data_IF_605253366348
#
_entry.id   IF_605253366348
#
_cell.length_a   1.000
_cell.length_b   1.000
_cell.length_c   1.000
_cell.angle_alpha   90.00
_cell.angle_beta   90.00
_cell.angle_gamma   90.00
#
_symmetry.space_group_name_H-M   'P 1'
#
loop_
_entity.id
_entity.type
_entity.pdbx_description
1 polymer ?
#
# COMPACT_ATOMS: atom_id res chain seq x y z
N UNK A 1 5.78 -8.46 11.59
CA UNK A 1 6.57 -7.18 11.01
C UNK A 1 6.10 -5.91 11.80
N UNK A 2 6.96 -5.54 12.74
CA UNK A 2 7.02 -4.06 13.71
C UNK A 2 7.65 -3.12 12.77
N UNK A 3 6.32 -1.24 13.02
CA UNK A 3 6.97 -0.62 12.48
C UNK A 3 7.91 -0.03 13.57
N UNK A 4 8.81 0.80 13.36
CA UNK A 4 9.13 1.14 14.64
C UNK A 4 9.04 2.85 15.09
N UNK A 5 9.28 3.15 15.95
CA UNK A 5 7.81 4.13 16.62
C UNK A 5 9.00 5.15 17.17
N UNK A 6 8.34 6.55 16.93
CA UNK A 6 9.07 7.98 17.08
C UNK A 6 10.17 8.31 15.92
N UNK A 7 11.22 8.95 16.79
CA UNK A 7 12.61 8.99 15.87
C UNK A 7 13.32 8.01 15.39
N UNK A 8 13.06 7.01 15.91
CA UNK A 8 14.01 5.55 15.28
C UNK A 8 13.03 5.03 13.39
N UNK A 9 12.07 5.50 13.67
CA UNK A 9 11.33 5.09 12.54
C UNK A 9 11.36 6.21 11.13
N UNK A 10 12.10 6.35 10.44
CA UNK A 10 12.02 7.44 9.40
C UNK A 10 11.98 6.96 7.99
N UNK A 11 11.12 7.47 7.08
CA UNK A 11 11.22 7.51 5.93
C UNK A 11 11.86 8.61 5.22
N UNK A 12 12.46 8.52 4.23
CA UNK A 12 13.06 10.13 3.25
C UNK A 12 12.53 9.80 1.86
N UNK A 13 12.49 10.83 1.36
CA UNK A 13 12.60 11.65 -0.08
C UNK A 13 14.25 11.66 -0.77
N UNK A 14 15.06 10.43 -1.27
CA UNK A 14 16.17 10.88 -1.74
C UNK A 14 16.30 11.29 -2.96
N UNK A 15 15.23 10.97 -3.78
CA UNK A 15 14.53 11.57 -5.03
C UNK A 15 13.67 11.88 -5.42
N UNK A 16 13.77 13.08 -5.78
CA UNK A 16 12.47 14.12 -6.71
C UNK A 16 12.46 15.13 -7.71
N UNK A 17 11.83 15.09 -8.49
CA UNK A 17 11.89 15.54 -10.12
C UNK A 17 10.60 16.60 -9.93
N UNK A 18 9.79 17.26 -10.84
CA UNK A 18 8.49 18.39 -10.80
C UNK A 18 8.75 19.09 -12.07
N UNK A 19 8.40 18.82 -13.28
CA UNK A 19 7.64 20.04 -14.35
C UNK A 19 6.12 20.38 -14.61
N UNK A 20 6.14 20.83 -15.33
CA UNK A 20 4.73 20.66 -15.82
C UNK A 20 3.85 19.45 -16.69
N UNK A 21 4.92 18.57 -17.36
CA UNK A 21 4.31 17.61 -17.81
C UNK A 21 4.58 15.98 -17.13
N UNK A 22 5.56 16.20 -16.37
CA UNK A 22 5.74 14.94 -15.79
C UNK A 22 6.46 15.26 -14.20
N UNK A 23 5.69 14.94 -12.87
CA UNK A 23 6.61 14.34 -12.05
C UNK A 23 7.00 13.18 -11.50
N UNK A 24 8.41 13.33 -10.08
CA UNK A 24 8.68 11.95 -10.10
C UNK A 24 8.99 12.04 -8.77
N UNK A 25 8.76 11.29 -7.51
CA UNK A 25 9.26 11.36 -6.73
C UNK A 25 9.89 9.51 -6.35
N UNK A 26 10.93 9.54 -5.49
CA UNK A 26 11.07 8.24 -4.80
C UNK A 26 11.03 8.50 -3.70
N UNK A 27 9.92 7.49 -2.73
CA UNK A 27 10.23 7.61 -1.11
C UNK A 27 10.94 6.34 -0.41
N UNK A 28 11.65 6.59 0.51
CA UNK A 28 12.43 5.38 1.11
C UNK A 28 11.86 4.95 2.77
N UNK A 29 11.33 4.20 2.83
CA UNK A 29 11.08 3.09 3.82
C UNK A 29 11.62 2.35 4.80
N UNK A 30 13.55 2.27 4.29
CA UNK A 30 13.69 0.98 4.65
C UNK A 30 14.42 1.03 6.13
N UNK A 31 14.02 2.04 6.30
CA UNK A 31 14.71 2.49 8.13
C UNK A 31 12.99 2.94 9.27
N UNK A 32 11.86 2.44 8.27
CA UNK A 32 10.89 2.71 9.04
C UNK A 32 10.57 1.35 9.93
N UNK A 33 11.17 0.05 9.48
CA UNK A 33 10.44 -1.03 9.81
C UNK A 33 11.62 -1.86 10.58
N UNK A 34 11.58 -2.50 11.66
CA UNK A 34 12.57 -3.42 12.46
C UNK A 34 12.59 -3.12 13.69
N UNK A 35 13.51 -3.62 14.58
CA UNK A 35 13.33 -3.51 16.04
C UNK A 35 13.32 -2.34 16.84
N UNK A 36 12.21 -2.45 17.73
CA UNK A 36 11.79 -1.20 18.57
C UNK A 36 13.28 -1.19 19.41
N UNK A 37 13.72 -0.15 19.34
CA UNK A 37 15.11 0.20 20.31
C UNK A 37 14.86 1.41 21.45
N UNK A 38 13.41 2.44 21.21
CA UNK A 38 13.35 3.10 22.08
C UNK A 38 13.00 3.16 23.51
N UNK A 39 13.79 3.82 24.56
CA UNK A 39 13.90 3.18 25.70
C UNK A 39 12.15 3.48 26.91
N UNK A 40 11.73 4.08 26.30
CA UNK A 40 9.98 4.75 26.56
C UNK A 40 9.32 3.98 25.79
N UNK A 41 9.63 3.32 24.84
CA UNK A 41 8.46 2.21 24.19
C UNK A 41 8.42 0.36 24.98
N UNK A 42 9.82 0.37 25.01
CA UNK A 42 10.16 -0.41 26.08
C UNK A 42 9.75 -0.49 27.51
N UNK A 43 9.41 0.27 27.77
CA UNK A 43 9.37 0.77 29.83
C UNK A 43 7.68 0.25 29.68
N UNK A 44 6.67 1.37 28.40
CA UNK A 44 5.94 1.23 28.31
C UNK A 44 5.20 -0.70 27.66
N UNK A 45 5.79 -1.40 27.51
CA UNK A 45 5.59 -2.63 26.64
C UNK A 45 5.88 -3.36 27.99
N UNK A 46 6.84 -2.85 29.27
CA UNK A 46 6.97 -3.67 30.12
C UNK A 46 5.33 -3.17 31.43
N UNK A 47 5.33 -2.27 31.51
CA UNK A 47 4.30 -1.75 32.20
C UNK A 47 3.03 -2.25 31.60
N UNK A 48 3.02 -2.15 30.35
CA UNK A 48 1.90 -3.04 29.55
C UNK A 48 1.97 -4.57 29.82
N UNK A 49 2.94 -5.34 30.12
CA UNK A 49 3.10 -6.76 30.17
C UNK A 49 2.99 -7.59 28.64
N UNK A 50 3.46 -6.49 28.10
CA UNK A 50 3.73 -6.90 26.39
C UNK A 50 4.86 -7.98 26.51
N UNK A 51 4.81 -9.56 25.74
CA UNK A 51 5.59 -10.13 25.57
C UNK A 51 6.11 -9.31 24.21
N UNK A 52 7.89 -9.32 24.61
CA UNK A 52 9.19 -8.79 23.49
C UNK A 52 9.04 -9.76 22.62
N UNK A 53 7.89 -10.36 21.85
CA UNK A 53 8.54 -11.62 21.15
C UNK A 53 8.76 -11.37 19.59
N UNK A 54 9.11 -11.88 18.52
CA UNK A 54 8.88 -11.77 17.06
C UNK A 54 7.65 -11.62 16.75
N UNK A 55 6.31 -12.44 17.31
CA UNK A 55 4.83 -12.37 16.87
C UNK A 55 4.52 -11.45 17.76
N UNK A 56 5.05 -10.48 18.11
CA UNK A 56 4.25 -9.49 18.31
C UNK A 56 5.02 -7.77 17.71
N UNK A 57 6.32 -8.20 17.27
CA UNK A 57 6.86 -7.22 16.37
C UNK A 57 7.70 -6.56 16.34
N UNK A 58 8.04 -7.75 17.91
CA UNK A 58 9.44 -6.86 18.63
C UNK A 58 10.98 -7.27 18.01
N UNK A 59 10.89 -8.29 17.16
CA UNK A 59 12.54 -8.69 16.57
C UNK A 59 12.51 -7.85 14.99
N UNK A 60 13.47 -7.80 14.68
CA UNK A 60 14.52 -7.54 13.84
C UNK A 60 13.86 -8.28 12.13
N UNK A 61 13.70 -7.09 11.40
CA UNK A 61 12.66 -7.96 10.29
C UNK A 61 13.92 -8.27 9.15
N UNK A 62 14.94 -7.78 9.19
CA UNK A 62 16.09 -8.34 8.22
C UNK A 62 15.46 -7.22 6.88
N UNK A 63 14.75 -6.02 7.16
CA UNK A 63 14.51 -5.53 5.59
C UNK A 63 15.48 -4.41 5.51
N UNK A 64 16.12 -4.65 3.92
CA UNK A 64 17.05 -4.07 3.25
C UNK A 64 16.74 -2.97 2.61
N UNK A 65 15.35 -2.77 1.73
CA UNK A 65 15.16 -2.32 1.18
C UNK A 65 13.50 -1.93 0.76
N UNK A 66 12.87 -1.07 1.02
CA UNK A 66 11.58 -0.82 1.09
C UNK A 66 11.44 0.79 -0.09
N UNK A 67 11.72 0.93 -0.83
CA UNK A 67 11.33 2.16 -1.70
C UNK A 67 10.50 1.73 -3.48
N UNK A 68 9.61 3.42 -2.67
CA UNK A 68 8.28 3.38 -3.99
C UNK A 68 8.82 4.66 -4.77
N UNK A 69 8.83 4.28 -6.21
CA UNK A 69 8.87 5.12 -7.05
C UNK A 69 7.79 5.84 -7.44
N UNK A 70 7.15 7.06 -7.82
CA UNK A 70 5.99 7.52 -8.32
C UNK A 70 6.69 8.34 -9.30
N UNK A 71 5.67 8.19 -10.44
CA UNK A 71 6.13 9.19 -11.78
C UNK A 71 4.27 9.38 -11.99
N UNK A 72 4.44 10.88 -12.38
CA UNK A 72 2.66 11.03 -12.79
C UNK A 72 2.53 12.08 -14.11
N UNK A 73 1.89 12.18 -14.77
CA UNK A 73 2.26 12.49 -15.94
C UNK A 73 0.94 13.29 -16.66
N UNK A 74 1.23 14.58 -16.00
CA UNK A 74 1.01 15.69 -15.85
C UNK A 74 -0.62 15.87 -15.68
N UNK A 75 -1.53 16.28 -16.42
CA UNK A 75 -2.93 16.54 -17.06
C UNK A 75 -3.63 14.84 -17.61
N UNK A 76 -2.97 13.91 -18.14
CA UNK A 76 -3.03 12.65 -18.39
C UNK A 76 -4.01 11.56 -17.58
N UNK A 77 -4.16 12.35 -16.16
CA UNK A 77 -4.41 11.01 -15.47
C UNK A 77 -3.74 9.50 -14.85
N UNK A 78 -2.25 9.50 -15.74
CA UNK A 78 -1.50 8.27 -15.60
C UNK A 78 -0.92 8.43 -14.67
N UNK A 79 -0.51 7.73 -13.43
CA UNK A 79 0.51 7.21 -12.68
C UNK A 79 1.29 6.10 -12.83
N UNK A 80 2.61 5.90 -12.76
CA UNK A 80 3.26 5.04 -12.79
C UNK A 80 3.96 4.70 -11.38
N UNK A 81 3.75 3.81 -10.86
CA UNK A 81 4.27 3.18 -9.51
C UNK A 81 4.99 2.18 -9.44
N UNK A 82 6.54 2.04 -9.02
CA UNK A 82 7.24 1.20 -8.81
C UNK A 82 7.83 1.23 -7.53
N UNK A 83 7.49 -0.37 -6.89
CA UNK A 83 7.99 -0.72 -5.32
C UNK A 83 9.60 -1.90 -5.56
N UNK A 84 10.63 -1.46 -5.20
CA UNK A 84 11.95 -2.20 -5.13
C UNK A 84 11.74 -2.66 -3.23
N UNK A 85 11.46 -3.91 -3.32
CA UNK A 85 11.64 -4.71 -1.88
C UNK A 85 12.53 -5.60 -2.03
N UNK A 86 13.50 -5.74 -0.70
CA UNK A 86 14.52 -6.68 -0.31
C UNK A 86 14.14 -6.95 1.18
N UNK A 87 14.89 -8.22 1.57
CA UNK A 87 15.06 -8.37 2.69
C UNK A 87 15.98 -9.40 3.15
N UNK A 88 16.79 -10.04 4.60
CA UNK A 88 17.28 -10.53 4.43
C UNK A 88 17.37 -12.19 4.27
N UNK A 89 15.93 -12.83 4.83
CA UNK A 89 15.43 -13.99 4.62
C UNK A 89 14.01 -13.47 3.78
N UNK A 90 14.10 -14.73 3.57
CA UNK A 90 12.69 -15.18 2.57
C UNK A 90 10.92 -14.53 3.27
N UNK A 91 10.30 -13.17 3.19
CA UNK A 91 9.42 -12.81 3.71
C UNK A 91 8.11 -12.46 2.59
N UNK A 92 7.23 -12.21 3.03
CA UNK A 92 5.78 -12.05 2.16
C UNK A 92 5.63 -10.78 2.10
N UNK A 93 5.45 -10.13 1.01
CA UNK A 93 5.23 -8.83 0.65
C UNK A 93 3.73 -8.62 0.33
N UNK A 94 3.20 -7.46 1.13
CA UNK A 94 1.41 -7.32 0.66
C UNK A 94 2.06 -5.69 0.12
N UNK A 95 1.01 -5.59 -1.22
CA UNK A 95 0.51 -4.35 -1.85
C UNK A 95 -0.75 -3.90 -1.38
N UNK A 96 -1.21 -3.20 -0.95
CA UNK A 96 -2.67 -2.61 0.01
C UNK A 96 -3.20 -1.45 -0.74
N UNK A 97 -4.02 -0.99 -1.74
CA UNK A 97 -4.97 -0.43 -1.61
C UNK A 97 -6.29 -0.49 -1.22
N UNK A 98 -6.69 0.62 -1.06
CA UNK A 98 -7.91 1.32 -0.06
C UNK A 98 -8.78 2.23 -1.23
N UNK A 99 -10.22 1.80 -0.58
CA UNK A 99 -11.24 2.61 -1.14
C UNK A 99 -12.46 2.94 -0.29
N UNK A 100 -12.84 4.16 -0.45
CA UNK A 100 -13.74 4.99 1.00
C UNK A 100 -15.49 4.28 1.19
N UNK A 101 -16.02 4.57 0.15
CA UNK A 101 -17.17 3.89 -0.21
C UNK A 101 -18.00 2.80 -0.73
N UNK A 102 -16.96 2.79 -1.80
CA UNK A 102 -17.36 1.96 -2.59
C UNK A 102 -16.33 0.10 -3.10
N UNK A 103 -17.09 -0.53 -3.28
CA UNK A 103 -15.80 -2.00 -3.69
C UNK A 103 -15.33 -1.79 -4.84
N UNK A 104 -14.03 -2.25 -4.43
CA UNK A 104 -13.49 -2.85 -5.69
C UNK A 104 -13.80 -3.48 -6.58
N UNK A 105 -13.94 -3.61 -8.09
CA UNK A 105 -13.65 -4.54 -9.02
C UNK A 105 -12.61 -4.99 -9.29
N UNK A 106 -12.52 -6.28 -8.89
CA UNK A 106 -10.90 -7.45 -8.90
C UNK A 106 -10.68 -8.64 -9.79
N UNK A 107 -10.34 -8.03 -11.44
CA UNK A 107 -9.69 -8.85 -12.22
C UNK A 107 -8.74 -9.37 -12.25
N UNK A 108 -8.13 -10.84 -12.05
CA UNK A 108 -6.73 -12.05 -12.41
C UNK A 108 -7.07 -12.36 -13.57
N UNK A 109 -5.68 -12.12 -14.40
CA UNK A 109 -5.34 -11.80 -15.18
C UNK A 109 -3.63 -12.99 -15.33
N UNK A 110 -3.46 -13.98 -16.34
CA UNK A 110 -2.01 -14.19 -15.88
C UNK A 110 -0.96 -13.22 -15.36
N UNK A 111 -0.63 -12.07 -16.46
CA UNK A 111 0.15 -11.04 -16.45
C UNK A 111 -0.42 -10.38 -15.28
N UNK A 112 -1.59 -9.27 -14.81
CA UNK A 112 -1.69 -8.67 -14.24
C UNK A 112 -2.59 -9.06 -13.20
N UNK A 113 -3.14 -7.67 -12.08
CA UNK A 113 -4.32 -7.76 -11.54
C UNK A 113 -4.79 -6.19 -11.70
N UNK A 114 -5.99 -6.77 -12.25
CA UNK A 114 -6.52 -5.12 -12.56
C UNK A 114 -7.88 -4.73 -10.92
N UNK A 115 -7.54 -3.93 -10.68
CA UNK A 115 -8.21 -3.36 -9.54
C UNK A 115 -9.31 -1.91 -10.38
N UNK A 116 -10.38 -2.22 -10.52
CA UNK A 116 -11.15 -0.54 -10.71
C UNK A 116 -11.75 0.05 -8.95
N UNK A 117 -11.62 1.21 -8.79
CA UNK A 117 -12.14 2.00 -8.18
C UNK A 117 -13.32 3.03 -8.42
N UNK A 118 -14.64 3.18 -8.23
CA UNK A 118 -15.26 3.91 -8.53
C UNK A 118 -15.64 5.02 -7.46
N UNK A 119 -16.51 6.18 -7.90
CA UNK A 119 -16.58 7.33 -7.24
C UNK A 119 -17.94 7.63 -7.64
N UNK A 120 -18.62 8.71 -7.11
CA UNK A 120 -19.64 9.72 -8.05
C UNK A 120 -19.52 9.82 -9.30
N UNK A 121 -18.31 10.41 -9.52
CA UNK A 121 -18.23 11.32 -10.48
C UNK A 121 -16.66 10.99 -11.38
N UNK A 122 -16.49 9.76 -10.91
CA UNK A 122 -14.99 9.64 -11.47
C UNK A 122 -14.61 7.95 -11.30
N UNK A 123 -13.67 7.24 -11.61
CA UNK A 123 -13.28 6.17 -11.71
C UNK A 123 -11.45 5.93 -11.60
N UNK A 124 -10.77 5.10 -11.06
CA UNK A 124 -9.60 4.74 -11.25
C UNK A 124 -9.45 3.15 -11.79
N UNK A 125 -8.60 2.80 -12.55
CA UNK A 125 -7.73 1.65 -13.12
C UNK A 125 -6.65 1.48 -12.70
N UNK A 126 -6.22 0.93 -11.94
CA UNK A 126 -4.73 0.05 -11.66
C UNK A 126 -4.76 -1.31 -12.02
N UNK A 127 -3.24 -1.40 -12.94
CA UNK A 127 -3.08 -2.48 -13.24
C UNK A 127 -1.65 -3.22 -12.58
N UNK A 128 -1.82 -4.07 -11.61
CA UNK A 128 -0.93 -4.25 -11.12
C UNK A 128 -0.26 -5.66 -11.61
N UNK A 129 0.97 -5.01 -11.67
CA UNK A 129 1.97 -6.01 -12.32
C UNK A 129 2.87 -6.59 -10.92
N UNK A 130 3.69 -7.82 -10.73
CA UNK A 130 4.66 -8.52 -9.68
C UNK A 130 5.61 -9.31 -10.34
N UNK A 131 6.91 -9.36 -9.40
CA UNK A 131 7.74 -10.21 -9.98
C UNK A 131 7.56 -11.51 -9.78
N UNK A 132 6.46 -12.34 -9.23
CA UNK A 132 6.09 -13.47 -8.61
C UNK A 132 4.71 -13.41 -8.58
N UNK A 133 4.30 -14.78 -8.26
CA UNK A 133 3.01 -15.06 -7.81
C UNK A 133 1.89 -14.41 -6.77
N UNK A 134 0.79 -13.85 -6.98
CA UNK A 134 0.09 -13.17 -6.00
C UNK A 134 -1.50 -13.57 -5.79
N UNK A 135 -1.50 -13.58 -3.94
CA UNK A 135 -2.60 -13.97 -3.90
C UNK A 135 -3.66 -13.15 -3.53
N UNK A 136 -4.76 -12.43 -3.52
CA UNK A 136 -5.74 -11.30 -3.90
C UNK A 136 -6.52 -11.84 -3.11
N UNK A 137 -7.20 -10.86 -2.07
CA UNK A 137 -8.45 -10.35 -0.88
C UNK A 137 -8.87 -9.41 -1.26
N UNK A 138 -10.11 -8.79 -0.77
CA UNK A 138 -10.67 -7.87 -0.65
C UNK A 138 -11.84 -8.13 0.34
N UNK A 139 -11.62 -6.92 1.31
CA UNK A 139 -12.76 -6.97 2.17
C UNK A 139 -12.90 -5.57 2.64
N UNK A 140 -13.95 -5.51 3.55
CA UNK A 140 -14.96 -4.01 4.13
C UNK A 140 -14.26 -4.71 5.55
N UNK A 141 -13.51 -5.47 6.11
CA UNK A 141 -13.55 -5.60 7.77
C UNK A 141 -12.35 -5.06 7.92
N UNK A 142 -12.15 -4.11 8.85
CA UNK A 142 -10.95 -3.93 10.01
C UNK A 142 -11.08 -5.28 11.05
N UNK A 143 -9.59 -5.66 11.34
CA UNK A 143 -9.38 -6.11 12.28
C UNK A 143 -10.16 -5.58 13.86
N UNK A 144 -9.92 -4.55 14.17
CA UNK A 144 -10.44 -3.85 15.26
C UNK A 144 -11.24 -2.60 14.38
N UNK A 145 -12.84 -2.38 14.33
CA UNK A 145 -13.17 -1.61 13.93
C UNK A 145 -13.19 0.00 14.65
N UNK A 146 -12.56 0.81 13.67
CA UNK A 146 -12.32 2.34 13.70
C UNK A 146 -13.36 3.22 14.22
N UNK A 147 -12.55 3.83 15.33
CA UNK A 147 -13.60 4.56 16.15
C UNK A 147 -13.16 6.42 15.89
N UNK A 148 -14.27 6.79 15.68
CA UNK A 148 -13.56 8.61 15.93
C UNK A 148 -13.76 9.45 17.36
N UNK A 149 -12.38 8.92 17.71
CA UNK A 149 -12.10 9.56 19.25
C UNK A 149 -12.70 10.91 19.58
N UNK A 150 -12.59 11.84 18.35
CA UNK A 150 -13.35 13.06 18.06
C UNK A 150 -15.22 13.14 18.09
N UNK A 151 -15.87 12.22 18.31
CA UNK A 151 -17.17 12.10 18.17
C UNK A 151 -17.67 10.97 19.54
N UNK A 152 -17.36 11.16 20.44
CA UNK A 152 -18.67 10.80 21.74
C UNK A 152 -19.78 10.83 22.01
N UNK A 153 -20.62 10.29 21.67
CA UNK A 153 -22.20 10.26 22.66
C UNK A 153 -21.80 10.95 23.68
N UNK A 154 -22.88 11.33 24.46
CA UNK A 154 -23.08 11.66 25.77
C UNK A 154 -23.19 10.76 26.70
N UNK A 155 -22.76 9.63 26.24
CA UNK A 155 -22.66 8.49 27.44
C UNK A 155 -21.25 7.96 27.38
N UNK A 156 -20.29 8.87 26.64
CA UNK A 156 -18.82 8.61 26.27
C UNK A 156 -18.33 7.36 25.27
N UNK A 157 -19.50 6.98 24.15
CA UNK A 157 -19.23 5.87 23.58
C UNK A 157 -18.63 6.56 22.22
N UNK A 158 -17.88 6.10 21.43
CA UNK A 158 -16.95 6.47 20.56
C UNK A 158 -17.85 6.30 19.06
N UNK A 159 -18.04 7.26 17.76
CA UNK A 159 -18.80 6.81 16.91
C UNK A 159 -18.23 6.37 15.86
N UNK A 160 -18.72 5.21 15.71
CA UNK A 160 -17.75 4.32 14.63
C UNK A 160 -17.34 5.09 13.53
N UNK A 161 -16.42 4.81 12.69
CA UNK A 161 -15.93 5.14 11.18
C UNK A 161 -16.80 3.87 10.33
N UNK A 162 -17.53 4.70 8.83
CA UNK A 162 -17.28 3.58 8.18
C UNK A 162 -16.10 2.93 8.06
N UNK A 163 -16.32 1.07 7.86
CA UNK A 163 -15.00 0.31 6.68
C UNK A 163 -15.32 0.96 6.08
N UNK A 164 -13.78 0.59 4.95
CA UNK A 164 -13.56 1.08 3.86
C UNK A 164 -12.70 0.01 3.28
N UNK A 165 -12.63 -0.25 2.06
CA UNK A 165 -12.64 -1.44 1.26
C UNK A 165 -11.36 -1.36 1.37
N UNK A 166 -10.60 -2.75 1.81
CA UNK A 166 -8.93 -2.60 1.46
C UNK A 166 -9.03 -4.01 0.31
N UNK A 167 -7.94 -3.57 -0.68
CA UNK A 167 -7.98 -4.87 -1.60
C UNK A 167 -5.97 -5.39 -1.03
N UNK A 168 -6.14 -6.27 -0.81
CA UNK A 168 -4.73 -6.61 -0.40
C UNK A 168 -4.27 -7.55 -1.83
N UNK A 169 -2.88 -7.69 -2.30
CA UNK A 169 -2.17 -8.72 -3.24
C UNK A 169 -0.79 -9.30 -2.42
N UNK A 170 -0.37 -10.47 -2.09
CA UNK A 170 0.43 -11.33 -1.18
C UNK A 170 1.10 -12.00 -2.17
N UNK A 171 2.34 -11.56 -1.67
CA UNK A 171 3.64 -12.84 -2.75
C UNK A 171 3.42 -14.30 -1.46
N UNK A 172 4.16 -15.05 -2.24
CA UNK A 172 4.91 -16.00 -1.89
C UNK A 172 6.00 -15.41 -1.10
N UNK A 173 6.82 -16.25 -0.30
CA UNK A 173 8.35 -16.01 0.36
C UNK A 173 9.25 -15.56 -0.63
N UNK A 174 9.92 -14.69 -0.17
CA UNK A 174 10.53 -13.80 -1.34
C UNK A 174 11.78 -13.10 -0.36
N UNK A 175 13.15 -13.14 -0.88
CA UNK A 175 14.39 -12.03 -0.70
C UNK A 175 13.94 -10.74 -1.13
N UNK A 176 13.55 -10.81 -2.47
CA UNK A 176 13.40 -9.82 -3.00
C UNK A 176 12.34 -10.04 -4.38
N UNK A 177 11.61 -9.21 -4.22
CA UNK A 177 9.80 -8.57 -4.52
C UNK A 177 10.29 -7.05 -5.19
N UNK A 178 9.16 -6.98 -6.28
CA UNK A 178 9.00 -5.71 -7.49
C UNK A 178 7.45 -5.68 -7.64
N UNK A 179 6.63 -4.52 -7.25
CA UNK A 179 5.75 -4.33 -7.61
C UNK A 179 5.49 -3.61 -8.50
N UNK A 180 4.96 -3.16 -9.66
CA UNK A 180 4.89 -2.05 -10.64
C UNK A 180 3.23 -2.11 -11.47
N UNK A 181 2.90 -0.69 -10.73
CA UNK A 181 1.30 -0.37 -10.85
C UNK A 181 0.85 0.59 -12.44
N UNK A 182 0.54 0.67 -12.93
CA UNK A 182 -0.19 1.39 -14.03
C UNK A 182 -1.35 2.28 -13.29
N UNK A 183 -1.95 3.05 -12.64
CA UNK A 183 -2.94 3.84 -12.24
C UNK A 183 -3.75 4.62 -13.62
N UNK A 184 -4.64 4.62 -13.78
CA UNK A 184 -5.34 5.90 -14.73
C UNK A 184 -6.39 6.08 -14.01
N UNK A 185 -6.40 7.48 -13.91
CA UNK A 185 -8.08 8.40 -12.87
C UNK A 185 -8.72 8.74 -14.27
N UNK A 186 -9.87 8.45 -14.18
CA UNK A 186 -10.86 9.54 -15.37
C UNK A 186 -11.83 10.26 -14.54
N UNK A 187 -12.82 10.68 -15.84
CA UNK A 187 -14.67 10.84 -14.85
C UNK A 187 -14.98 10.06 -15.40
N UNK A 188 -16.29 9.39 -15.44
CA UNK A 188 -17.07 8.19 -15.14
C UNK A 188 -17.20 8.28 -16.69
N UNK A 189 -18.10 9.14 -17.31
CA UNK A 189 -18.46 9.25 -18.62
C UNK A 189 -17.78 8.69 -19.82
N UNK A 190 -16.39 8.62 -19.56
CA UNK A 190 -14.95 7.84 -20.68
C UNK A 190 -14.85 6.65 -20.54
N UNK A 191 -15.95 6.12 -20.02
CA UNK A 191 -15.72 4.78 -19.34
C UNK A 191 -16.04 3.88 -21.11
N UNK A 192 -16.46 4.20 -22.27
CA UNK A 192 -16.89 3.38 -23.23
C UNK A 192 -15.78 3.89 -24.23
N UNK A 193 -14.77 4.83 -24.06
CA UNK A 193 -13.84 5.02 -24.61
C UNK A 193 -12.46 4.21 -24.13
N UNK A 194 -12.22 4.11 -22.80
CA UNK A 194 -11.27 3.41 -21.99
C UNK A 194 -11.41 2.25 -22.26
N UNK A 195 -12.58 1.55 -22.56
CA UNK A 195 -12.49 -0.07 -23.14
C UNK A 195 -11.53 -0.21 -23.99
N UNK A 196 -10.75 0.64 -24.32
CA UNK A 196 -9.61 0.10 -25.50
C UNK A 196 -7.95 -0.15 -24.92
N UNK A 197 -8.19 0.67 -24.18
CA UNK A 197 -6.97 1.25 -23.43
C UNK A 197 -6.04 0.07 -22.53
N UNK A 198 -6.42 -1.26 -23.31
CA UNK A 198 -5.74 -2.26 -22.65
C UNK A 198 -4.05 -1.67 -22.23
N UNK A 199 -3.49 -2.49 -21.20
CA UNK A 199 -1.91 -2.08 -21.58
C UNK A 199 -1.32 -2.60 -22.60
N UNK A 200 -0.46 -2.10 -23.25
CA UNK A 200 -0.12 -2.32 -24.60
C UNK A 200 0.87 -4.09 -24.31
N UNK A 201 0.40 -4.60 -24.99
CA UNK A 201 1.10 -5.99 -25.06
C UNK A 201 2.29 -6.16 -25.55
N UNK A 202 3.01 -6.43 -24.43
CA UNK A 202 4.82 -6.85 -24.66
C UNK A 202 5.31 -7.96 -26.03
N UNK A 203 5.38 -7.56 -27.13
CA UNK A 203 5.42 -8.58 -28.05
C UNK A 203 6.96 -9.10 -27.33
N UNK A 204 6.95 -10.41 -27.08
CA UNK A 204 8.20 -11.11 -26.50
C UNK A 204 8.82 -11.12 -28.32
N UNK A 205 10.13 -10.94 -28.00
CA UNK A 205 11.38 -11.01 -28.96
C UNK A 205 12.32 -11.70 -27.96
#
# INVERSE_FOLDING_TARGET
MGQRIGTEGYGWIPRYYVSDNISYVAGDASNAYGKVISPLWLLRGEQSNLEFSPENGWDDTGLKIFRRHIVTLGKSGYSFIYDELEAEEPVTWSYLLHTVTNPMNVDKTREYVHIRATSKDGASDAYLFSSGTLKTDTTSRFFVPAVNWLRADEKGHFAPYPNHWHFTATSDKQKVYRFATIVYTHAKDNDAENAQAAPPQTERR
#
